data_IF_900280957389
#
_entry.id   IF_900280957389
#
_cell.length_a   1.000
_cell.length_b   1.000
_cell.length_c   1.000
_cell.angle_alpha   90.00
_cell.angle_beta   90.00
_cell.angle_gamma   90.00
#
_symmetry.space_group_name_H-M   'P 1'
#
loop_
_entity.id
_entity.type
_entity.pdbx_description
1 polymer ?
#
# COMPACT_ATOMS: atom_id res chain seq x y z
N UNK A 1 30.35 -32.33 -21.56
CA UNK A 1 31.26 -33.30 -22.29
C UNK A 1 32.25 -33.58 -21.28
N UNK A 2 31.76 -34.36 -19.82
CA UNK A 2 32.92 -34.82 -19.15
C UNK A 2 33.13 -35.94 -18.89
N UNK A 3 34.55 -36.65 -19.69
CA UNK A 3 34.57 -37.74 -19.46
C UNK A 3 34.73 -38.47 -18.08
N UNK A 4 34.49 -39.62 -17.70
CA UNK A 4 35.16 -40.21 -16.68
C UNK A 4 36.87 -40.48 -17.09
N UNK A 5 37.75 -40.80 -16.07
CA UNK A 5 38.84 -41.45 -16.18
C UNK A 5 38.86 -42.18 -14.60
N UNK A 6 38.90 -43.16 -15.03
CA UNK A 6 39.17 -44.81 -14.01
C UNK A 6 40.43 -45.40 -14.18
N UNK A 7 41.29 -45.42 -12.94
CA UNK A 7 42.35 -46.57 -13.11
C UNK A 7 42.32 -46.77 -11.15
N UNK A 8 41.92 -48.26 -11.48
CA UNK A 8 42.63 -49.02 -11.82
C UNK A 8 44.41 -49.05 -10.64
N UNK A 9 44.71 -50.08 -9.53
CA UNK A 9 44.61 -51.24 -8.70
C UNK A 9 45.37 -51.77 -8.31
N UNK A 10 45.36 -52.24 -7.30
CA UNK A 10 46.53 -52.48 -6.27
C UNK A 10 45.40 -53.73 -5.52
N UNK A 11 46.38 -55.28 -6.29
CA UNK A 11 45.90 -56.51 -5.84
C UNK A 11 46.73 -56.74 -4.46
N UNK A 12 46.23 -58.03 -3.79
CA UNK A 12 47.07 -58.72 -3.33
C UNK A 12 46.38 -59.36 -1.45
N UNK A 13 46.22 -60.60 -1.65
CA UNK A 13 46.08 -61.62 -0.51
C UNK A 13 46.06 -61.22 0.72
N UNK A 14 45.47 -61.64 1.80
CA UNK A 14 44.50 -62.83 1.85
C UNK A 14 44.39 -63.24 3.58
N UNK A 15 43.80 -64.58 3.73
CA UNK A 15 43.43 -65.18 4.70
C UNK A 15 42.23 -64.82 5.67
N UNK A 16 40.99 -66.00 4.83
CA UNK A 16 40.50 -66.48 5.79
C UNK A 16 40.12 -67.04 7.21
N UNK A 17 38.86 -66.76 7.84
CA UNK A 17 38.66 -67.07 9.10
C UNK A 17 37.19 -66.93 9.79
N UNK A 18 36.57 -67.74 9.59
CA UNK A 18 35.12 -67.47 10.22
C UNK A 18 34.96 -67.98 11.67
N UNK A 19 34.02 -67.57 12.11
CA UNK A 19 32.98 -67.92 12.60
C UNK A 19 33.28 -67.30 14.76
N UNK A 20 32.38 -67.04 15.59
CA UNK A 20 31.23 -67.22 16.19
C UNK A 20 30.59 -65.93 16.78
N UNK A 21 29.04 -66.15 16.72
CA UNK A 21 28.32 -66.34 17.50
C UNK A 21 28.29 -65.60 18.62
N UNK A 22 27.39 -64.60 19.03
CA UNK A 22 25.87 -64.99 19.28
C UNK A 22 25.01 -63.74 18.91
N UNK A 23 23.42 -63.92 17.71
CA UNK A 23 22.17 -64.15 18.77
C UNK A 23 21.08 -63.23 18.25
N UNK A 24 20.66 -63.95 17.22
CA UNK A 24 19.66 -63.18 16.87
C UNK A 24 18.00 -63.13 18.02
N UNK A 25 17.67 -61.47 18.15
CA UNK A 25 16.65 -61.12 18.84
C UNK A 25 16.05 -59.94 18.21
N UNK A 26 15.12 -60.22 17.61
CA UNK A 26 14.51 -59.59 16.73
C UNK A 26 13.93 -57.78 17.56
N UNK A 27 13.74 -56.97 17.38
CA UNK A 27 12.18 -56.22 17.38
C UNK A 27 12.73 -54.62 17.82
N UNK A 28 11.80 -53.97 17.43
CA UNK A 28 11.51 -52.47 17.87
C UNK A 28 12.43 -51.43 17.54
N UNK A 29 12.51 -50.47 16.13
CA UNK A 29 13.08 -49.26 16.16
C UNK A 29 12.07 -48.78 14.94
N UNK A 30 11.21 -48.42 14.45
CA UNK A 30 9.85 -47.76 13.95
C UNK A 30 9.16 -46.94 14.65
N UNK A 31 9.07 -45.64 14.02
CA UNK A 31 8.66 -44.45 14.79
C UNK A 31 9.19 -43.93 16.03
N UNK A 32 9.18 -42.90 16.22
CA UNK A 32 8.73 -41.59 15.81
C UNK A 32 9.70 -40.23 15.56
N UNK A 33 9.38 -40.42 14.43
CA UNK A 33 9.80 -38.38 13.73
C UNK A 33 8.34 -37.64 13.68
N UNK A 34 7.78 -37.67 14.67
CA UNK A 34 6.11 -36.92 14.67
C UNK A 34 6.67 -35.22 14.62
N UNK A 35 6.90 -34.85 13.27
CA UNK A 35 6.77 -33.73 12.74
C UNK A 35 5.54 -33.02 13.26
N UNK A 36 5.32 -32.60 14.58
CA UNK A 36 4.51 -31.69 14.98
C UNK A 36 4.45 -30.43 14.33
N UNK A 37 3.72 -30.93 13.30
CA UNK A 37 3.36 -29.38 12.66
C UNK A 37 2.40 -28.84 13.00
N UNK A 38 2.89 -27.41 13.95
CA UNK A 38 2.09 -26.65 14.41
C UNK A 38 1.23 -25.89 13.46
N UNK A 39 -0.38 -25.89 13.40
CA UNK A 39 -0.58 -25.12 12.40
C UNK A 39 -0.46 -23.64 12.73
N UNK A 40 0.71 -23.12 11.87
CA UNK A 40 0.71 -21.69 12.30
C UNK A 40 -0.03 -21.14 11.80
N UNK A 41 -1.10 -20.93 12.04
CA UNK A 41 -2.12 -19.83 12.08
C UNK A 41 -1.60 -18.70 11.79
N UNK A 42 -1.13 -18.18 10.24
CA UNK A 42 -0.94 -16.59 10.08
C UNK A 42 -2.13 -15.99 10.75
N UNK A 43 -2.48 -15.04 11.77
CA UNK A 43 -3.59 -14.47 12.14
C UNK A 43 -3.59 -13.09 10.99
N UNK A 44 -4.15 -13.72 9.66
CA UNK A 44 -4.70 -12.53 9.16
C UNK A 44 -5.59 -11.15 9.91
N UNK A 45 -4.62 -10.17 9.98
CA UNK A 45 -4.96 -9.27 11.02
C UNK A 45 -6.29 -8.81 10.53
N UNK A 46 -7.72 -8.95 11.05
CA UNK A 46 -8.90 -8.80 10.80
C UNK A 46 -8.76 -7.63 9.57
N UNK A 47 -9.49 -7.32 8.65
CA UNK A 47 -9.79 -6.50 7.60
C UNK A 47 -10.57 -5.15 8.63
N UNK A 48 -10.39 -3.93 8.12
CA UNK A 48 -10.95 -3.21 8.97
C UNK A 48 -12.63 -3.23 8.70
N UNK A 49 -13.62 -2.94 9.83
CA UNK A 49 -14.85 -2.99 9.82
C UNK A 49 -15.60 -2.35 8.62
N UNK A 50 -15.05 -1.17 8.78
CA UNK A 50 -15.46 -0.17 7.19
C UNK A 50 -15.60 -0.93 5.91
N UNK A 51 -14.17 -1.47 5.89
CA UNK A 51 -14.01 -2.22 4.51
C UNK A 51 -14.62 -3.53 4.13
N UNK A 52 -14.84 -4.55 5.67
CA UNK A 52 -16.01 -5.21 5.68
C UNK A 52 -17.48 -4.98 5.20
N UNK A 53 -17.60 -3.83 5.60
CA UNK A 53 -19.15 -3.73 6.02
C UNK A 53 -19.47 -2.75 4.48
N UNK A 54 -18.55 -2.91 3.40
CA UNK A 54 -18.65 -2.26 1.94
C UNK A 54 -18.65 -3.37 0.95
N UNK A 55 -17.99 -4.44 1.75
CA UNK A 55 -17.79 -5.30 1.11
C UNK A 55 -19.20 -6.27 0.64
N UNK A 56 -20.07 -6.45 2.41
CA UNK A 56 -21.34 -6.84 2.67
C UNK A 56 -22.22 -5.79 1.61
N UNK A 57 -21.92 -4.82 1.52
CA UNK A 57 -22.86 -3.87 0.79
C UNK A 57 -22.78 -4.39 -0.62
N UNK A 58 -21.80 -4.60 -0.88
CA UNK A 58 -21.63 -5.00 -2.61
C UNK A 58 -21.96 -6.18 -2.77
N UNK A 59 -22.36 -6.77 -2.06
CA UNK A 59 -23.17 -8.45 -2.08
C UNK A 59 -24.38 -8.62 -1.81
N UNK A 60 -24.85 -7.60 -1.50
CA UNK A 60 -26.78 -7.64 -1.29
C UNK A 60 -26.96 -7.40 -2.84
N UNK A 61 -28.08 -7.68 -2.87
CA UNK A 61 -29.17 -8.17 -4.14
C UNK A 61 -29.75 -6.64 -4.82
N UNK A 62 -29.99 -5.95 -3.79
CA UNK A 62 -30.86 -4.33 -4.04
C UNK A 62 -29.45 -3.38 -4.35
N UNK A 63 -28.18 -3.71 -4.39
CA UNK A 63 -27.21 -2.83 -4.50
C UNK A 63 -26.24 -3.42 -5.83
N UNK A 64 -26.81 -4.04 -6.36
CA UNK A 64 -26.25 -4.90 -7.70
C UNK A 64 -25.78 -4.08 -8.71
N UNK A 65 -26.91 -2.83 -8.71
CA UNK A 65 -26.87 -1.47 -10.15
C UNK A 65 -25.64 -0.97 -9.64
N UNK A 66 -24.67 -0.15 -10.62
CA UNK A 66 -23.94 0.68 -10.75
C UNK A 66 -23.99 1.74 -9.48
N UNK A 67 -25.34 2.21 -9.65
CA UNK A 67 -25.69 2.95 -8.80
C UNK A 67 -25.34 2.38 -7.36
N UNK A 68 -25.99 1.40 -6.83
CA UNK A 68 -26.61 1.10 -5.75
C UNK A 68 -24.22 0.70 -5.57
N UNK A 69 -23.54 0.16 -5.93
CA UNK A 69 -22.10 -0.12 -5.85
C UNK A 69 -21.55 1.66 -5.66
N UNK A 70 -22.10 2.49 -6.28
CA UNK A 70 -21.22 3.62 -6.14
C UNK A 70 -21.98 4.14 -5.06
N UNK A 71 -23.00 4.19 -4.07
CA UNK A 71 -23.54 4.10 -2.92
C UNK A 71 -23.00 3.29 -1.86
N UNK A 72 -22.30 2.35 -1.99
CA UNK A 72 -21.83 1.43 -0.78
C UNK A 72 -20.55 1.87 -1.12
N UNK A 73 -20.01 2.28 -1.76
CA UNK A 73 -18.49 2.51 -2.31
C UNK A 73 -18.67 4.67 -1.58
N UNK A 74 -19.13 5.37 -1.77
CA UNK A 74 -19.28 6.62 -0.98
C UNK A 74 -19.86 6.10 0.87
N UNK A 75 -20.83 5.11 1.25
CA UNK A 75 -20.89 4.71 2.18
C UNK A 75 -19.51 4.63 2.79
N UNK A 76 -18.71 3.84 2.58
CA UNK A 76 -17.42 3.16 2.69
C UNK A 76 -16.36 4.70 2.58
N UNK A 77 -16.47 5.56 2.22
CA UNK A 77 -16.00 6.82 1.98
C UNK A 77 -16.32 8.01 3.29
N UNK A 78 -17.15 7.96 3.67
CA UNK A 78 -18.38 8.53 5.01
C UNK A 78 -17.56 8.23 6.27
N UNK A 79 -18.02 6.35 6.28
CA UNK A 79 -17.42 5.45 7.22
C UNK A 79 -15.62 6.00 7.51
N UNK A 80 -14.74 5.88 6.47
CA UNK A 80 -13.68 6.19 6.30
C UNK A 80 -12.87 7.49 6.57
N UNK A 81 -14.19 8.70 6.11
CA UNK A 81 -13.61 9.88 6.88
C UNK A 81 -14.13 10.19 8.10
N UNK A 82 -14.93 9.54 9.05
CA UNK A 82 -15.14 9.46 10.35
C UNK A 82 -13.61 9.17 10.79
N UNK A 83 -13.51 8.32 10.81
CA UNK A 83 -12.48 7.49 11.27
C UNK A 83 -11.05 8.35 10.81
N UNK A 84 -11.28 8.93 9.85
CA UNK A 84 -10.17 9.96 9.63
C UNK A 84 -10.02 10.84 10.79
N UNK A 85 -11.16 11.84 10.89
CA UNK A 85 -11.50 12.88 11.98
C UNK A 85 -11.01 11.98 13.01
N UNK A 86 -11.83 11.01 13.65
CA UNK A 86 -11.19 10.47 14.94
C UNK A 86 -9.58 10.37 15.25
N UNK A 87 -9.05 9.67 14.45
CA UNK A 87 -8.07 9.03 14.48
C UNK A 87 -6.94 10.80 14.70
N UNK A 88 -7.55 12.19 13.71
CA UNK A 88 -6.59 13.14 13.76
C UNK A 88 -7.17 13.83 15.40
N UNK A 89 -8.48 13.75 15.82
CA UNK A 89 -8.39 14.00 16.93
C UNK A 89 -7.96 13.41 18.44
N UNK A 90 -7.62 12.15 18.15
CA UNK A 90 -6.76 11.20 19.16
C UNK A 90 -5.35 11.87 19.04
N UNK A 91 -4.75 11.79 17.88
CA UNK A 91 -3.26 12.11 17.65
C UNK A 91 -3.05 13.64 18.47
N UNK A 92 -4.27 14.72 18.18
CA UNK A 92 -3.73 16.02 18.33
C UNK A 92 -3.45 15.93 20.16
N UNK A 93 -4.38 15.22 20.28
CA UNK A 93 -4.28 15.16 22.13
C UNK A 93 -2.78 14.20 22.49
N UNK A 94 -2.29 13.35 21.86
CA UNK A 94 -1.20 13.13 22.09
C UNK A 94 0.48 13.63 22.03
N UNK A 95 0.46 14.30 20.81
CA UNK A 95 1.56 15.21 20.13
C UNK A 95 1.85 16.11 21.24
N UNK A 96 2.95 16.11 21.07
CA UNK A 96 3.65 17.60 21.48
C UNK A 96 3.01 19.13 20.93
N UNK A 97 3.50 20.42 21.46
CA UNK A 97 2.92 21.75 20.71
C UNK A 97 3.46 21.82 19.62
N UNK A 98 4.77 21.72 19.18
CA UNK A 98 6.16 21.71 18.46
C UNK A 98 5.49 20.51 17.27
N UNK A 99 5.32 18.97 17.40
CA UNK A 99 5.03 18.22 16.15
C UNK A 99 3.24 18.42 15.88
N UNK A 100 2.59 18.85 16.96
CA UNK A 100 1.28 19.46 16.99
C UNK A 100 1.05 20.45 15.38
N UNK A 101 1.49 21.44 15.33
CA UNK A 101 1.16 22.64 14.52
C UNK A 101 1.99 21.96 13.28
N UNK A 102 2.78 21.09 12.88
CA UNK A 102 3.42 20.09 11.58
C UNK A 102 2.01 19.26 11.38
N UNK A 103 1.81 18.66 12.45
CA UNK A 103 0.65 17.90 11.64
C UNK A 103 -0.58 18.24 11.26
N UNK A 104 -0.81 19.74 11.70
CA UNK A 104 -2.00 20.66 11.63
C UNK A 104 -2.00 21.69 9.98
N UNK A 105 -0.35 21.66 10.15
CA UNK A 105 -0.33 21.83 8.39
C UNK A 105 -0.61 20.96 6.98
N UNK A 106 0.19 19.76 7.70
CA UNK A 106 -0.25 18.39 6.82
C UNK A 106 -1.72 18.39 6.56
N UNK A 107 -2.32 18.45 7.57
CA UNK A 107 -4.12 18.30 7.69
C UNK A 107 -4.35 19.04 6.88
N UNK A 108 -4.26 20.30 7.01
CA UNK A 108 -4.92 21.36 5.89
C UNK A 108 -4.53 21.36 4.73
N UNK A 109 -3.32 20.52 4.78
CA UNK A 109 -3.11 20.88 2.96
C UNK A 109 -3.30 19.72 2.58
N UNK A 110 -3.52 18.53 3.17
CA UNK A 110 -4.05 17.36 2.61
C UNK A 110 -5.80 17.88 2.42
N UNK A 111 -6.61 18.57 3.21
CA UNK A 111 -7.50 18.60 2.77
C UNK A 111 -7.96 19.88 1.45
N UNK A 112 -6.87 20.70 1.41
CA UNK A 112 -6.98 21.33 0.13
C UNK A 112 -6.81 20.77 -1.26
N UNK A 113 -5.38 19.61 -0.74
CA UNK A 113 -5.20 18.65 -2.02
C UNK A 113 -6.43 17.99 -2.58
N UNK A 114 -7.56 17.69 -1.31
CA UNK A 114 -8.34 17.19 -2.19
C UNK A 114 -9.26 17.31 -2.72
N UNK A 115 -9.74 19.02 -2.21
CA UNK A 115 -10.40 19.94 -2.86
C UNK A 115 -10.31 20.03 -4.22
N UNK A 116 -9.00 20.23 -4.77
CA UNK A 116 -8.28 20.79 -5.44
C UNK A 116 -8.58 19.38 -6.78
N UNK A 117 -7.91 18.03 -6.16
CA UNK A 117 -8.47 17.14 -6.79
C UNK A 117 -9.47 16.67 -7.58
N UNK A 118 -10.61 16.73 -6.79
CA UNK A 118 -11.85 16.67 -6.93
C UNK A 118 -12.28 17.61 -8.49
N UNK A 119 -11.82 18.77 -8.55
CA UNK A 119 -12.14 19.05 -9.81
C UNK A 119 -11.20 18.62 -11.10
N UNK A 120 -10.09 17.68 -11.08
CA UNK A 120 -9.55 17.25 -11.66
C UNK A 120 -10.08 15.84 -12.36
N UNK A 121 -10.67 15.26 -11.26
CA UNK A 121 -11.25 13.81 -11.30
C UNK A 121 -12.35 14.22 -12.62
N UNK A 122 -13.44 15.33 -11.66
CA UNK A 122 -14.14 15.76 -12.99
C UNK A 122 -14.01 16.03 -13.90
N UNK A 123 -12.81 16.77 -14.03
CA UNK A 123 -12.92 16.89 -15.65
C UNK A 123 -11.83 15.68 -16.83
N UNK A 124 -11.35 15.17 -15.95
CA UNK A 124 -11.15 13.73 -16.38
C UNK A 124 -12.19 12.98 -16.85
N UNK A 125 -13.44 12.58 -15.83
CA UNK A 125 -13.89 11.88 -16.39
C UNK A 125 -15.18 12.03 -17.05
N UNK A 126 -15.51 13.35 -17.17
CA UNK A 126 -16.16 13.89 -17.78
C UNK A 126 -15.87 13.52 -19.20
N UNK A 127 -14.58 13.00 -19.72
CA UNK A 127 -13.97 12.52 -20.84
C UNK A 127 -14.07 11.42 -21.27
N UNK A 128 -15.26 10.88 -20.59
CA UNK A 128 -15.36 8.82 -20.43
C UNK A 128 -16.96 8.45 -20.46
N UNK A 129 -16.95 7.68 -21.24
CA UNK A 129 -18.57 7.06 -21.03
C UNK A 129 -18.33 5.87 -20.37
N UNK A 130 -19.56 5.01 -19.82
CA UNK A 130 -20.13 3.85 -19.37
C UNK A 130 -19.72 3.42 -17.90
N UNK A 131 -20.30 2.68 -17.23
CA UNK A 131 -20.62 2.19 -16.14
C UNK A 131 -18.90 2.06 -15.53
N UNK A 132 -18.09 1.66 -15.75
CA UNK A 132 -16.84 1.39 -15.42
C UNK A 132 -15.86 2.13 -15.03
N UNK A 133 -16.09 3.87 -15.61
CA UNK A 133 -15.43 5.26 -15.39
C UNK A 133 -16.30 5.22 -14.20
N UNK A 134 -17.74 5.16 -13.66
CA UNK A 134 -18.04 6.16 -12.83
C UNK A 134 -17.59 5.33 -11.12
N UNK A 135 -17.69 4.05 -11.27
CA UNK A 135 -16.90 2.81 -10.56
C UNK A 135 -15.63 3.42 -10.21
N UNK A 136 -14.91 3.73 -11.21
CA UNK A 136 -13.59 3.53 -11.36
C UNK A 136 -13.50 5.42 -10.50
N UNK A 137 -14.29 6.25 -10.89
CA UNK A 137 -14.64 7.86 -10.47
C UNK A 137 -14.64 7.26 -8.60
N UNK A 138 -15.45 6.82 -8.20
CA UNK A 138 -16.23 6.46 -7.19
C UNK A 138 -14.51 6.04 -5.92
N UNK A 139 -14.23 4.49 -6.67
CA UNK A 139 -13.01 4.23 -6.30
C UNK A 139 -12.14 5.27 -5.91
N UNK A 140 -11.68 6.19 -6.85
CA UNK A 140 -10.61 7.32 -7.22
C UNK A 140 -10.78 8.47 -5.67
N UNK A 141 -11.93 8.55 -5.77
CA UNK A 141 -12.76 9.55 -4.47
C UNK A 141 -12.31 8.78 -3.21
N UNK A 142 -12.50 7.25 -2.80
CA UNK A 142 -12.32 6.89 -1.81
C UNK A 142 -10.83 6.27 -1.20
N UNK A 143 -10.43 5.78 -1.94
CA UNK A 143 -8.96 5.45 -1.39
C UNK A 143 -8.23 6.29 -0.50
N UNK A 144 -7.86 7.62 -1.43
CA UNK A 144 -7.32 8.45 -0.61
C UNK A 144 -7.39 8.68 1.02
N UNK A 145 -9.22 9.04 0.99
CA UNK A 145 -9.70 8.95 2.24
C UNK A 145 -9.25 7.78 3.52
N UNK A 146 -9.03 6.83 2.99
CA UNK A 146 -9.01 5.38 3.61
C UNK A 146 -7.77 5.21 3.80
N UNK A 147 -6.51 5.84 2.95
CA UNK A 147 -5.00 6.01 3.35
C UNK A 147 -4.79 6.77 4.34
N UNK A 148 -5.60 8.22 4.27
CA UNK A 148 -5.29 9.22 5.81
C UNK A 148 -5.87 8.85 6.72
N UNK A 149 -6.64 7.91 6.85
CA UNK A 149 -6.99 7.57 7.99
C UNK A 149 -6.15 6.43 8.64
N UNK A 150 -5.74 5.59 8.04
CA UNK A 150 -4.58 4.50 8.27
C UNK A 150 -3.52 5.57 8.84
N UNK A 151 -2.85 6.38 7.85
CA UNK A 151 -1.69 6.68 7.88
C UNK A 151 -2.08 8.11 9.63
N UNK A 152 -3.32 8.45 9.59
CA UNK A 152 -3.11 9.01 11.34
C UNK A 152 -3.74 8.07 12.02
N UNK A 153 -4.26 6.96 12.06
CA UNK A 153 -4.43 5.75 12.81
C UNK A 153 -3.06 5.34 13.07
N UNK A 154 -1.76 4.98 12.35
CA UNK A 154 -0.55 4.73 12.38
C UNK A 154 0.48 5.63 13.71
N UNK A 155 -0.05 6.97 13.19
CA UNK A 155 1.03 7.92 14.02
C UNK A 155 0.04 7.93 15.48
N UNK A 156 -1.22 7.86 15.61
CA UNK A 156 -1.92 7.74 17.23
C UNK A 156 -0.76 6.65 17.39
N UNK A 157 -0.76 5.74 17.10
CA UNK A 157 -0.08 4.29 17.73
C UNK A 157 1.75 4.57 17.84
N UNK A 158 2.46 5.08 16.93
CA UNK A 158 3.54 5.69 17.11
C UNK A 158 3.81 6.85 18.38
N UNK A 159 3.03 7.79 18.52
CA UNK A 159 2.73 8.68 19.74
C UNK A 159 2.46 8.18 20.95
N UNK A 160 1.36 6.91 21.04
CA UNK A 160 1.41 6.17 21.90
C UNK A 160 2.31 5.29 22.71
N UNK A 161 3.58 4.74 21.81
CA UNK A 161 4.50 3.95 22.09
C UNK A 161 5.63 5.09 22.33
N UNK A 162 5.66 5.98 22.40
CA UNK A 162 6.53 7.46 22.87
C UNK A 162 7.09 8.06 21.95
N UNK A 163 6.64 7.89 20.43
CA UNK A 163 6.87 9.16 19.14
C UNK A 163 7.81 8.66 18.85
N UNK A 164 8.45 8.60 17.78
CA UNK A 164 9.73 9.07 16.38
C UNK A 164 10.88 9.66 17.62
N UNK A 165 11.85 9.27 17.14
CA UNK A 165 13.18 10.27 17.63
C UNK A 165 13.13 11.48 16.47
N UNK A 166 13.48 12.75 17.17
CA UNK A 166 13.55 13.58 15.80
C UNK A 166 14.61 12.99 14.61
N UNK A 167 14.17 13.41 13.39
CA UNK A 167 15.24 13.29 12.35
C UNK A 167 15.05 13.87 11.70
N UNK A 168 16.41 14.23 11.05
CA UNK A 168 16.62 15.26 9.85
C UNK A 168 16.21 14.45 8.31
N UNK A 169 14.99 15.44 7.53
CA UNK A 169 14.82 15.35 6.60
C UNK A 169 16.21 15.22 5.68
N UNK A 170 15.65 14.24 4.84
CA UNK A 170 16.91 13.88 3.50
C UNK A 170 16.08 14.68 2.42
N UNK A 171 17.36 14.95 1.59
CA UNK A 171 16.50 15.42 -0.07
C UNK A 171 16.00 14.04 -0.70
N UNK A 172 15.45 13.97 -1.33
CA UNK A 172 14.30 13.39 -1.92
C UNK A 172 15.15 12.39 -3.04
N UNK A 173 16.39 13.06 -3.57
CA UNK A 173 17.82 12.52 -4.46
C UNK A 173 19.10 11.78 -3.90
N UNK A 174 19.05 11.76 -2.52
CA UNK A 174 19.42 11.00 -2.00
C UNK A 174 19.12 9.54 -1.54
N UNK A 175 17.57 9.54 -1.90
CA UNK A 175 17.26 7.69 -1.98
C UNK A 175 16.28 7.53 -3.69
N UNK A 176 17.27 6.35 -3.95
CA UNK A 176 17.05 5.95 -5.34
C UNK A 176 15.18 5.17 -5.10
N UNK A 177 14.68 5.27 -4.22
CA UNK A 177 13.40 4.61 -4.77
C UNK A 177 12.38 5.99 -4.04
N UNK A 178 12.89 6.77 -3.81
CA UNK A 178 12.37 8.61 -3.71
C UNK A 178 12.61 9.22 -5.08
N UNK A 179 13.76 9.44 -5.68
CA UNK A 179 14.25 9.81 -6.55
C UNK A 179 13.92 8.87 -8.17
N UNK A 180 13.77 7.86 -8.20
CA UNK A 180 12.52 7.10 -8.88
C UNK A 180 11.11 7.31 -8.91
N UNK A 181 10.58 7.44 -7.79
CA UNK A 181 8.93 7.73 -7.44
C UNK A 181 8.17 9.51 -8.20
N UNK A 182 9.56 10.27 -8.19
CA UNK A 182 9.80 11.55 -8.34
C UNK A 182 9.70 11.57 -9.98
N UNK A 183 10.22 10.52 -10.60
CA UNK A 183 10.67 10.82 -12.39
C UNK A 183 9.70 10.54 -12.59
N UNK A 184 9.03 9.03 -11.50
CA UNK A 184 7.65 8.75 -12.49
C UNK A 184 6.55 9.20 -12.15
N UNK A 185 6.14 10.28 -10.81
CA UNK A 185 5.24 11.41 -11.22
C UNK A 185 5.50 12.39 -12.24
N UNK A 186 6.65 12.57 -12.23
CA UNK A 186 6.68 14.07 -13.38
C UNK A 186 6.66 13.30 -14.90
N UNK A 187 6.65 12.47 -15.13
CA UNK A 187 6.48 11.68 -16.41
C UNK A 187 4.87 11.44 -16.48
N UNK A 188 4.38 10.85 -15.33
CA UNK A 188 2.59 10.70 -16.00
C UNK A 188 2.05 11.83 -15.68
N UNK A 189 2.39 13.15 -14.84
CA UNK A 189 1.99 14.24 -14.68
C UNK A 189 2.16 14.74 -16.32
N UNK A 190 3.74 14.52 -17.28
CA UNK A 190 3.54 15.43 -18.59
C UNK A 190 2.72 14.49 -19.68
N UNK A 191 2.19 13.33 -19.16
CA UNK A 191 1.26 12.09 -19.73
C UNK A 191 0.00 12.83 -19.71
N UNK A 192 -0.63 13.06 -18.61
CA UNK A 192 -1.71 13.11 -18.90
C UNK A 192 -2.33 14.71 -19.03
N UNK A 193 -1.15 15.90 -19.20
CA UNK A 193 -1.25 16.63 -19.71
C UNK A 193 -1.55 17.06 -20.98
N UNK A 194 -0.47 16.15 -21.39
CA UNK A 194 -0.82 16.55 -23.24
C UNK A 194 -1.93 15.51 -23.69
N UNK A 195 -2.48 14.74 -22.83
CA UNK A 195 -3.96 14.18 -22.94
C UNK A 195 -5.21 15.04 -23.02
N UNK A 196 -5.15 15.50 -21.56
CA UNK A 196 -6.48 16.48 -21.54
C UNK A 196 -6.58 18.00 -22.37
N UNK A 197 -7.91 17.89 -22.55
CA UNK A 197 -8.25 19.54 -23.35
C UNK A 197 -7.45 20.26 -22.79
N UNK A 198 -7.57 21.36 -23.26
CA UNK A 198 -6.61 22.62 -23.29
C UNK A 198 -7.30 23.57 -22.32
N UNK A 199 -8.40 23.29 -22.34
CA UNK A 199 -9.21 24.41 -21.36
C UNK A 199 -9.40 23.71 -19.64
N UNK A 200 -9.36 22.23 -19.83
CA UNK A 200 -9.33 21.48 -18.71
C UNK A 200 -7.79 21.29 -17.72
N UNK A 201 -6.97 21.61 -18.27
CA UNK A 201 -5.42 21.79 -17.89
C UNK A 201 -4.87 22.17 -16.26
N UNK A 202 -5.75 23.66 -16.43
CA UNK A 202 -5.44 24.30 -15.01
C UNK A 202 -5.82 23.53 -13.82
N UNK A 203 -6.93 22.25 -13.87
CA UNK A 203 -7.65 21.64 -13.44
C UNK A 203 -6.06 20.60 -12.49
N UNK A 204 -5.86 19.94 -13.68
CA UNK A 204 -4.48 19.33 -12.89
C UNK A 204 -3.23 20.08 -12.44
N UNK A 205 -3.04 21.11 -12.91
CA UNK A 205 -1.84 22.36 -12.23
C UNK A 205 -1.80 22.49 -11.10
N UNK A 206 -3.85 22.70 -10.66
CA UNK A 206 -4.23 23.53 -9.56
C UNK A 206 -3.46 21.93 -8.46
N UNK A 207 -4.75 21.32 -9.00
CA UNK A 207 -4.57 19.78 -8.20
C UNK A 207 -2.80 19.34 -7.85
N UNK A 208 -1.91 19.25 -8.81
CA UNK A 208 -0.71 18.80 -8.53
C UNK A 208 0.20 20.06 -7.42
N UNK A 209 -0.48 21.22 -7.47
CA UNK A 209 0.60 22.08 -6.71
C UNK A 209 -0.02 21.76 -5.20
N UNK A 210 -1.31 21.85 -5.15
CA UNK A 210 -2.12 21.46 -3.86
C UNK A 210 -1.35 20.71 -2.97
N UNK A 211 -1.60 18.71 -4.19
CA UNK A 211 -0.31 17.69 -3.76
C UNK A 211 0.96 18.34 -3.53
N UNK A 212 1.72 19.20 -3.76
CA UNK A 212 2.90 19.15 -3.54
C UNK A 212 2.95 19.48 -2.37
N UNK A 213 2.11 20.78 -2.02
CA UNK A 213 1.75 21.19 -1.09
C UNK A 213 1.85 20.50 0.37
N UNK A 214 0.81 19.27 0.13
CA UNK A 214 0.49 18.55 1.14
C UNK A 214 1.90 17.68 1.20
N UNK A 215 2.29 17.46 0.31
CA UNK A 215 3.71 16.25 0.37
C UNK A 215 4.96 17.24 1.08
N UNK A 216 5.05 18.17 0.86
CA UNK A 216 6.05 18.86 1.65
C UNK A 216 5.67 19.12 3.26
N UNK A 217 3.94 19.63 3.50
CA UNK A 217 3.74 19.35 4.82
C UNK A 217 3.93 18.41 5.63
N UNK A 218 3.89 16.84 5.23
CA UNK A 218 4.14 15.93 5.50
C UNK A 218 5.12 15.36 5.84
N UNK A 219 5.86 15.28 4.99
CA UNK A 219 7.37 15.08 4.45
C UNK A 219 8.16 15.68 6.90
N UNK A 220 8.10 16.19 7.11
CA UNK A 220 8.54 16.04 8.61
C UNK A 220 7.86 15.71 9.18
N UNK A 221 6.78 15.04 9.02
CA UNK A 221 5.40 14.16 9.84
C UNK A 221 5.81 12.68 9.92
N UNK A 222 6.20 12.26 8.68
CA UNK A 222 6.12 10.68 8.33
C UNK A 222 8.15 10.06 8.17
N UNK A 223 8.04 9.24 8.25
CA UNK A 223 9.44 8.14 7.97
C UNK A 223 9.39 8.78 6.46
N UNK A 224 10.96 8.21 6.05
CA UNK A 224 10.98 8.08 4.52
C UNK A 224 9.99 7.18 3.37
N UNK A 225 9.52 5.83 3.87
CA UNK A 225 8.75 5.16 3.33
C UNK A 225 7.45 5.43 3.52
N UNK A 226 6.91 6.12 4.64
CA UNK A 226 5.61 6.98 4.44
C UNK A 226 5.64 8.19 3.28
N UNK A 227 6.78 8.75 3.33
CA UNK A 227 7.01 9.49 1.63
C UNK A 227 7.43 9.09 0.93
N UNK A 228 7.91 8.24 0.46
CA UNK A 228 7.48 7.21 -0.63
C UNK A 228 6.28 7.27 -0.73
N UNK A 229 5.55 6.36 -0.05
CA UNK A 229 3.92 5.84 -0.27
C UNK A 229 2.94 6.55 -0.95
N UNK A 230 3.65 7.71 -0.16
CA UNK A 230 2.21 9.35 -0.78
C UNK A 230 2.91 9.21 -1.84
N UNK A 231 4.57 9.46 -2.52
CA UNK A 231 4.61 9.81 -3.98
C UNK A 231 4.00 8.70 -4.54
N UNK A 232 4.21 7.35 -4.13
CA UNK A 232 3.54 6.07 -5.26
C UNK A 232 2.42 6.33 -5.70
N UNK A 233 1.58 6.79 -4.38
CA UNK A 233 0.02 6.04 -4.46
C UNK A 233 -0.13 8.01 -5.46
N UNK A 234 0.16 8.97 -5.31
CA UNK A 234 0.32 9.99 -6.42
C UNK A 234 0.66 9.61 -7.93
N UNK A 235 1.76 8.65 -8.14
CA UNK A 235 2.15 8.32 -9.21
C UNK A 235 1.11 6.85 -10.30
N UNK A 236 0.41 6.23 -8.93
CA UNK A 236 -0.41 5.54 -9.63
C UNK A 236 -1.94 6.19 -9.75
N UNK A 237 -2.27 7.04 -9.52
CA UNK A 237 -3.40 8.55 -9.34
C UNK A 237 -3.30 8.75 -10.79
N UNK A 238 -1.66 9.66 -10.90
CA UNK A 238 -1.81 10.54 -12.06
C UNK A 238 -1.45 8.93 -13.38
N UNK A 239 -1.16 7.94 -13.65
CA UNK A 239 -1.08 7.13 -14.36
C UNK A 239 -2.40 6.54 -14.74
N UNK A 240 -3.34 5.95 -14.01
CA UNK A 240 -4.19 5.85 -14.36
C UNK A 240 -5.59 6.99 -15.41
N UNK A 241 -5.41 8.16 -14.50
CA UNK A 241 -5.80 9.25 -15.17
C UNK A 241 -5.43 9.66 -16.59
N UNK A 242 -4.19 9.08 -16.73
CA UNK A 242 -3.41 9.25 -18.26
C UNK A 242 -4.06 8.23 -18.99
N UNK A 243 -3.93 7.48 -18.55
CA UNK A 243 -4.70 6.36 -18.84
C UNK A 243 -6.50 6.19 -19.07
N UNK A 244 -6.75 6.94 -18.20
CA UNK A 244 -8.74 7.31 -18.48
C UNK A 244 -9.24 8.48 -19.54
N UNK A 245 -8.53 9.69 -19.16
CA UNK A 245 -8.52 10.99 -19.95
C UNK A 245 -8.86 10.64 -21.41
N UNK A 246 -9.73 11.32 -22.14
CA UNK A 246 -10.16 10.74 -23.18
C UNK A 246 -10.83 9.45 -23.92
N UNK A 247 -10.88 8.17 -23.13
CA UNK A 247 -11.18 7.24 -23.63
C UNK A 247 -13.31 7.65 -23.64
N UNK A 248 -13.55 7.52 -24.74
CA UNK A 248 -14.72 7.48 -24.52
C UNK A 248 -15.34 6.38 -25.88
#
# INVERSE_FOLDING_TARGET
>A
MMLRVTSLLAAGAGVRGARRAFGALALASAAVFGVVSLPAHAEVAAADPIDASMRTCLARSDMSSTTGQVQCMDNARIGWKTALDNAWQQLQQKLPPAQRKRWDKSQASWQASRDAEKQLLAAVFATTHGSMYVLAEADMQLQPVRDRALALRSAVAKAAAGGDPPRRVRPCSADAQCEHAMFDLNRYYRRLRSKMPVHTRPTLTRAQKAWTAYLNATTPVVDERGRIDIIGARVATLKRLSETVGNS
#
